data_IF_822635741416
#
_entry.id   IF_822635741416
#
_cell.length_a   1.000
_cell.length_b   1.000
_cell.length_c   1.000
_cell.angle_alpha   90.00
_cell.angle_beta   90.00
_cell.angle_gamma   90.00
#
_symmetry.space_group_name_H-M   'P 1'
#
loop_
_entity.id
_entity.type
_entity.pdbx_description
1 polymer ?
#
# COMPACT_ATOMS: atom_id res chain seq x y z
N UNK A 1 1.89 -35.46 0.78
CA UNK A 1 2.25 -34.12 2.03
C UNK A 1 2.74 -32.69 1.44
N UNK A 2 2.43 -31.59 1.90
CA UNK A 2 2.40 -30.59 1.54
C UNK A 2 3.90 -30.13 1.95
N UNK A 3 4.50 -29.20 1.16
CA UNK A 3 6.25 -28.77 1.70
C UNK A 3 5.70 -27.20 1.91
N UNK A 4 6.98 -26.94 3.01
CA UNK A 4 6.86 -25.65 2.88
C UNK A 4 8.69 -25.09 2.86
N UNK A 5 8.81 -24.12 2.28
CA UNK A 5 9.91 -23.80 2.22
C UNK A 5 10.15 -22.32 3.20
N UNK A 6 11.23 -22.63 3.98
CA UNK A 6 10.85 -21.05 4.99
C UNK A 6 12.57 -20.45 4.87
N UNK A 7 12.30 -18.85 4.39
CA UNK A 7 13.25 -18.07 4.84
C UNK A 7 13.29 -17.30 5.73
N UNK A 8 14.47 -17.83 7.12
CA UNK A 8 14.20 -16.87 8.18
C UNK A 8 15.38 -15.77 7.85
N UNK A 9 14.97 -14.69 8.71
CA UNK A 9 15.88 -13.80 8.79
C UNK A 9 17.09 -14.05 9.50
N UNK A 10 18.46 -13.76 9.18
CA UNK A 10 19.77 -14.34 9.91
C UNK A 10 19.65 -13.73 11.45
N UNK A 11 18.83 -13.71 12.04
CA UNK A 11 19.74 -13.49 13.47
C UNK A 11 18.52 -14.01 14.30
N UNK A 12 18.60 -13.83 15.52
CA UNK A 12 18.22 -14.42 17.14
C UNK A 12 16.41 -14.71 17.29
N UNK A 13 16.31 -13.99 16.21
CA UNK A 13 14.40 -13.69 16.62
C UNK A 13 13.98 -14.58 15.07
N UNK A 14 14.93 -14.78 14.16
CA UNK A 14 14.87 -15.56 13.13
C UNK A 14 14.38 -16.97 13.27
N UNK A 15 15.47 -17.38 14.32
CA UNK A 15 15.76 -18.75 14.82
C UNK A 15 14.68 -18.97 15.88
N UNK A 16 14.20 -17.85 16.76
CA UNK A 16 13.24 -18.05 17.55
C UNK A 16 11.83 -18.53 16.87
N UNK A 17 11.86 -17.79 15.58
CA UNK A 17 10.56 -17.23 15.09
C UNK A 17 10.69 -19.60 14.60
N UNK A 18 11.74 -19.39 13.79
CA UNK A 18 11.87 -21.23 13.35
C UNK A 18 11.54 -22.30 14.29
N UNK A 19 11.86 -22.34 15.18
CA UNK A 19 12.30 -23.28 16.36
C UNK A 19 11.19 -23.35 17.53
N UNK A 20 10.42 -21.85 17.67
CA UNK A 20 8.61 -22.00 18.69
C UNK A 20 8.26 -22.20 17.78
N UNK A 21 7.97 -21.80 16.29
CA UNK A 21 6.25 -21.50 15.97
C UNK A 21 6.04 -22.19 14.58
N UNK A 22 7.45 -21.89 13.76
CA UNK A 22 6.95 -22.79 12.40
C UNK A 22 7.29 -23.81 12.34
N UNK A 23 8.26 -24.55 13.26
CA UNK A 23 8.29 -25.87 13.11
C UNK A 23 7.04 -26.84 13.44
N UNK A 24 7.48 -26.43 15.10
CA UNK A 24 6.02 -26.78 15.90
C UNK A 24 4.65 -27.13 15.41
N UNK A 25 3.97 -25.17 14.00
CA UNK A 25 3.02 -25.72 13.08
C UNK A 25 3.10 -26.51 12.25
N UNK A 26 4.09 -26.52 11.28
CA UNK A 26 4.67 -27.70 10.48
C UNK A 26 4.41 -29.27 11.06
N UNK A 27 4.56 -29.71 11.84
CA UNK A 27 4.53 -30.80 12.72
C UNK A 27 3.13 -30.77 12.95
N UNK A 28 2.60 -30.09 13.11
CA UNK A 28 0.81 -30.36 13.39
C UNK A 28 0.41 -30.22 12.27
N UNK A 29 0.61 -29.44 11.38
CA UNK A 29 -0.50 -29.63 10.25
C UNK A 29 0.64 -30.93 9.26
N UNK A 30 1.59 -31.71 9.49
CA UNK A 30 1.76 -32.75 8.68
C UNK A 30 2.30 -31.84 7.46
N UNK A 31 3.21 -30.69 7.49
CA UNK A 31 3.71 -30.56 6.63
C UNK A 31 5.31 -30.64 6.78
N UNK A 32 5.61 -30.93 5.54
CA UNK A 32 7.14 -30.85 4.97
C UNK A 32 8.10 -29.38 4.97
N UNK A 33 8.81 -29.20 6.22
CA UNK A 33 9.57 -28.16 6.41
C UNK A 33 11.23 -27.53 5.74
N UNK A 34 11.70 -27.41 5.36
CA UNK A 34 12.85 -27.15 4.51
C UNK A 34 13.20 -25.99 5.14
N UNK A 35 14.19 -25.46 5.36
CA UNK A 35 14.89 -24.43 5.98
C UNK A 35 16.04 -24.01 4.89
N UNK A 36 15.94 -22.53 4.18
CA UNK A 36 16.70 -22.31 2.94
C UNK A 36 18.48 -21.56 3.91
N UNK A 37 19.28 -21.83 3.09
CA UNK A 37 20.73 -21.66 3.96
C UNK A 37 20.71 -19.84 4.16
N UNK A 38 21.87 -19.75 5.14
CA UNK A 38 22.01 -18.24 4.99
C UNK A 38 22.96 -17.53 3.30
N UNK A 39 23.16 -18.80 2.62
CA UNK A 39 23.25 -17.97 1.56
C UNK A 39 22.70 -18.16 0.41
N UNK A 40 20.97 -18.30 0.36
CA UNK A 40 20.44 -18.28 -0.59
C UNK A 40 20.16 -16.99 -1.23
N UNK A 41 20.06 -17.05 -2.48
CA UNK A 41 20.01 -16.11 -3.35
C UNK A 41 18.66 -16.35 -4.33
N UNK A 42 18.22 -15.32 -4.97
CA UNK A 42 17.05 -15.31 -6.07
C UNK A 42 16.68 -16.74 -6.84
N UNK A 43 18.15 -17.40 -7.30
CA UNK A 43 17.78 -18.78 -8.16
C UNK A 43 17.05 -19.77 -7.30
N UNK A 44 17.31 -19.89 -5.69
CA UNK A 44 16.68 -20.56 -4.62
C UNK A 44 15.36 -20.37 -4.25
N UNK A 45 15.46 -18.87 -4.35
CA UNK A 45 13.97 -18.56 -4.07
C UNK A 45 12.86 -18.37 -4.92
N UNK A 46 13.28 -18.96 -6.56
CA UNK A 46 12.55 -19.00 -7.93
C UNK A 46 12.40 -20.66 -8.10
N UNK A 47 13.38 -21.57 -6.73
CA UNK A 47 12.96 -22.85 -7.37
C UNK A 47 12.17 -22.96 -6.18
N UNK A 48 12.14 -22.03 -5.03
CA UNK A 48 11.40 -23.01 -4.01
C UNK A 48 9.58 -22.41 -4.55
N UNK A 49 9.86 -20.98 -5.23
CA UNK A 49 8.71 -20.70 -5.30
C UNK A 49 7.81 -21.89 -6.23
N UNK A 50 8.79 -22.44 -7.12
CA UNK A 50 8.10 -23.04 -8.43
C UNK A 50 7.56 -24.68 -7.82
N UNK A 51 8.68 -25.17 -6.73
CA UNK A 51 8.62 -26.46 -6.24
C UNK A 51 7.97 -26.91 -4.89
N UNK A 52 7.94 -26.18 -4.09
CA UNK A 52 7.34 -25.79 -2.67
C UNK A 52 5.84 -25.45 -2.84
N UNK A 53 5.05 -26.67 -2.00
CA UNK A 53 3.40 -25.82 -1.90
C UNK A 53 3.06 -24.55 -1.35
N UNK A 54 4.29 -24.21 -0.68
CA UNK A 54 4.49 -22.90 0.32
C UNK A 54 5.69 -22.70 0.50
N UNK A 55 5.85 -21.07 0.28
CA UNK A 55 6.60 -20.45 0.65
C UNK A 55 6.97 -19.40 1.72
N UNK A 56 7.18 -19.68 3.07
CA UNK A 56 7.45 -18.80 4.19
C UNK A 56 8.79 -17.59 4.33
N UNK A 57 8.29 -16.35 4.12
CA UNK A 57 9.47 -15.54 4.27
C UNK A 57 9.53 -14.47 5.62
N UNK A 58 10.30 -14.48 6.52
CA UNK A 58 10.72 -13.80 7.51
C UNK A 58 11.14 -12.30 6.91
N UNK A 59 9.89 -11.23 6.72
CA UNK A 59 10.61 -10.10 6.25
C UNK A 59 10.99 -8.96 6.62
N UNK A 60 11.29 -9.26 8.17
CA UNK A 60 11.24 -8.73 9.35
C UNK A 60 12.93 -7.80 9.12
N UNK A 61 12.62 -6.22 8.87
CA UNK A 61 14.02 -5.32 8.54
C UNK A 61 14.81 -5.03 9.97
N UNK A 62 15.93 -6.11 10.84
CA UNK A 62 16.50 -5.98 11.70
C UNK A 62 17.93 -5.84 11.44
N UNK A 63 18.78 -4.90 12.30
CA UNK A 63 19.84 -4.83 12.07
C UNK A 63 21.10 -5.87 11.64
N UNK A 64 20.68 -7.39 12.40
CA UNK A 64 21.38 -8.46 12.09
C UNK A 64 20.96 -9.53 11.15
N UNK A 65 20.30 -8.74 9.94
CA UNK A 65 19.95 -9.49 8.76
C UNK A 65 18.58 -9.68 8.17
N UNK A 66 18.26 -9.72 7.07
CA UNK A 66 16.94 -9.94 6.34
C UNK A 66 16.86 -10.62 5.22
N UNK A 67 15.74 -10.89 4.80
CA UNK A 67 15.77 -11.98 3.03
C UNK A 67 15.57 -11.36 2.15
N UNK A 68 15.05 -10.15 1.99
CA UNK A 68 15.57 -9.10 0.84
C UNK A 68 16.15 -9.58 -0.66
N UNK A 69 17.51 -9.91 -0.06
CA UNK A 69 18.89 -10.89 -0.76
C UNK A 69 17.86 -11.65 -1.67
N UNK A 70 16.89 -12.45 -1.13
CA UNK A 70 16.74 -13.49 -2.24
C UNK A 70 15.45 -13.42 -2.53
N UNK A 71 14.55 -12.06 -2.05
CA UNK A 71 13.29 -11.75 -2.53
C UNK A 71 13.30 -10.71 -4.24
N UNK A 72 11.69 -11.54 -4.83
CA UNK A 72 11.76 -11.10 -6.06
C UNK A 72 10.42 -10.67 -6.22
N UNK A 73 9.91 -10.15 -7.20
CA UNK A 73 8.61 -9.25 -7.65
C UNK A 73 8.13 -10.68 -7.46
N UNK A 74 8.13 -11.72 -8.02
CA UNK A 74 7.72 -13.29 -8.00
C UNK A 74 7.01 -13.62 -6.52
N UNK A 75 7.36 -13.18 -5.29
CA UNK A 75 7.56 -13.71 -4.12
C UNK A 75 6.13 -12.94 -3.23
N UNK A 76 6.17 -11.78 -4.13
CA UNK A 76 4.85 -11.02 -4.26
C UNK A 76 3.68 -11.32 -4.19
N UNK A 77 3.52 -11.53 -5.88
CA UNK A 77 2.63 -12.15 -6.49
C UNK A 77 1.71 -13.22 -6.42
N UNK A 78 2.90 -14.31 -6.19
CA UNK A 78 2.45 -15.52 -6.30
C UNK A 78 1.63 -16.24 -4.78
N UNK A 79 0.42 -17.06 -5.14
CA UNK A 79 -0.60 -17.45 -4.05
C UNK A 79 0.44 -18.27 -3.22
N UNK A 80 1.34 -19.05 -3.40
CA UNK A 80 1.68 -20.15 -2.24
C UNK A 80 2.74 -19.26 -1.94
N UNK A 81 2.85 -17.94 -1.37
CA UNK A 81 3.53 -17.10 -1.03
C UNK A 81 3.13 -16.31 0.75
N UNK A 82 3.58 -16.92 1.72
CA UNK A 82 3.23 -15.88 2.63
C UNK A 82 4.86 -15.26 3.62
N UNK A 83 4.09 -13.69 3.43
CA UNK A 83 5.15 -12.81 3.96
C UNK A 83 4.90 -12.58 5.80
N UNK A 84 5.81 -12.88 6.59
CA UNK A 84 5.46 -12.48 7.98
C UNK A 84 6.91 -11.72 8.17
N UNK A 85 5.98 -11.04 8.95
CA UNK A 85 7.22 -9.34 9.77
C UNK A 85 6.87 -8.98 10.82
N UNK A 86 7.97 -9.20 11.85
CA UNK A 86 8.10 -8.36 12.96
C UNK A 86 7.87 -6.88 12.98
N UNK A 87 8.85 -6.21 12.12
CA UNK A 87 8.73 -4.97 11.90
C UNK A 87 7.89 -4.61 10.46
N UNK A 88 7.33 -3.34 10.55
CA UNK A 88 6.53 -2.90 8.90
C UNK A 88 7.65 -3.55 7.61
N UNK A 89 7.05 -3.63 7.07
CA UNK A 89 7.11 -4.43 5.18
C UNK A 89 7.76 -2.60 4.73
N UNK A 90 8.69 -2.65 4.20
CA UNK A 90 8.90 -1.94 3.00
C UNK A 90 7.76 -1.45 1.98
N UNK A 91 7.13 -0.65 2.23
CA UNK A 91 6.23 0.26 1.58
C UNK A 91 6.12 -0.21 -0.19
N UNK A 92 6.74 -0.84 -0.57
CA UNK A 92 6.34 -1.48 -1.88
C UNK A 92 6.49 -2.92 -2.10
N UNK A 93 6.35 -3.49 -0.22
CA UNK A 93 6.07 -4.89 -0.62
C UNK A 93 5.23 -5.51 0.06
N UNK A 94 3.98 -5.76 -0.79
CA UNK A 94 3.21 -6.06 -0.69
C UNK A 94 2.71 -7.23 -1.44
N UNK A 95 2.34 -8.09 -0.82
CA UNK A 95 1.47 -9.83 -1.13
C UNK A 95 0.45 -10.01 -1.05
N UNK A 96 0.01 -11.58 -1.00
CA UNK A 96 -1.56 -11.93 -1.53
C UNK A 96 -1.76 -12.27 0.48
N UNK A 97 -0.71 -13.14 0.89
CA UNK A 97 -0.86 -13.41 2.33
C UNK A 97 0.60 -13.26 3.13
N UNK A 98 0.13 -11.96 3.65
CA UNK A 98 1.04 -11.06 4.52
C UNK A 98 0.56 -10.95 6.05
N UNK A 99 1.25 -11.17 7.19
CA UNK A 99 1.59 -10.90 8.73
C UNK A 99 2.30 -9.92 9.20
N UNK A 100 2.29 -8.21 8.93
CA UNK A 100 3.05 -7.36 9.64
C UNK A 100 2.39 -6.71 9.91
N UNK A 101 2.99 -5.58 11.14
CA UNK A 101 2.51 -4.71 11.42
C UNK A 101 2.45 -3.08 10.63
N UNK A 102 1.69 -2.26 11.34
CA UNK A 102 1.87 -1.12 10.30
C UNK A 102 2.68 0.31 11.18
N UNK A 103 3.44 0.65 10.04
CA UNK A 103 3.99 1.90 10.50
C UNK A 103 3.92 2.23 11.84
N UNK A 104 5.35 2.50 12.77
CA UNK A 104 4.99 2.51 14.54
C UNK A 104 4.59 1.50 15.11
N UNK A 105 4.28 -0.11 14.58
CA UNK A 105 4.23 -0.83 15.61
C UNK A 105 4.90 -2.01 15.63
N UNK A 106 5.04 -2.71 16.12
CA UNK A 106 5.86 -4.28 15.88
C UNK A 106 5.30 -5.35 16.20
N UNK A 107 5.57 -6.58 15.88
CA UNK A 107 4.93 -8.22 16.52
C UNK A 107 6.04 -8.30 17.04
N UNK A 108 5.64 -9.43 17.51
CA UNK A 108 6.22 -10.52 18.77
C UNK A 108 6.10 -12.10 17.48
N UNK A 109 7.00 -12.82 17.31
CA UNK A 109 6.61 -14.02 16.74
C UNK A 109 5.49 -15.15 17.61
N UNK A 110 4.99 -14.57 18.91
CA UNK A 110 3.68 -15.20 18.89
C UNK A 110 3.10 -14.99 17.98
N UNK A 111 2.37 -13.52 17.56
CA UNK A 111 1.66 -13.12 16.63
C UNK A 111 2.18 -13.67 15.52
N UNK A 112 2.94 -13.56 14.73
CA UNK A 112 3.39 -14.64 13.56
C UNK A 112 3.26 -15.87 13.43
N UNK A 113 3.38 -16.62 14.69
CA UNK A 113 3.26 -17.88 15.03
C UNK A 113 1.73 -18.09 14.77
N UNK A 114 0.83 -17.51 16.00
CA UNK A 114 -0.54 -17.44 15.55
C UNK A 114 -1.35 -17.59 14.24
N UNK A 115 -0.59 -16.46 13.52
CA UNK A 115 -0.97 -16.29 11.91
C UNK A 115 -1.06 -17.21 10.89
N UNK A 116 0.43 -17.84 11.27
CA UNK A 116 0.73 -18.65 10.59
C UNK A 116 0.09 -20.36 10.51
N UNK A 117 -0.17 -20.57 11.82
CA UNK A 117 -1.12 -21.68 12.31
C UNK A 117 -2.41 -22.13 11.76
N UNK A 118 -3.20 -20.37 11.82
CA UNK A 118 -4.62 -20.44 11.25
C UNK A 118 -4.58 -20.50 10.07
N UNK A 119 -3.72 -19.56 9.44
CA UNK A 119 -3.47 -20.39 7.70
C UNK A 119 -3.05 -21.63 7.23
N UNK A 120 -2.38 -22.13 8.06
CA UNK A 120 -2.08 -23.48 7.81
C UNK A 120 -3.43 -24.54 8.07
N UNK A 121 -4.04 -24.06 9.47
CA UNK A 121 -5.12 -24.85 9.20
C UNK A 121 -6.34 -24.53 8.53
N UNK A 122 -6.74 -23.69 8.09
CA UNK A 122 -7.47 -22.73 7.01
C UNK A 122 -6.97 -23.62 5.51
N UNK A 123 -5.89 -23.90 5.23
CA UNK A 123 -5.13 -24.27 4.32
C UNK A 123 -5.50 -25.60 3.92
N UNK A 124 -5.15 -26.52 5.28
CA UNK A 124 -5.29 -28.13 5.28
C UNK A 124 -6.58 -28.41 5.30
N UNK A 125 -7.99 -27.72 6.26
CA UNK A 125 -9.18 -28.08 6.21
C UNK A 125 -9.06 -28.41 7.84
N UNK A 126 -7.94 -27.91 8.99
CA UNK A 126 -8.34 -28.46 10.42
C UNK A 126 -8.89 -27.40 10.96
N UNK A 127 -9.72 -27.30 12.52
CA UNK A 127 -10.10 -26.71 12.82
C UNK A 127 -9.46 -25.39 13.29
N UNK A 128 -10.17 -24.45 13.28
CA UNK A 128 -9.11 -22.61 13.54
C UNK A 128 -10.03 -22.16 15.18
N UNK A 129 -8.91 -22.16 15.70
CA UNK A 129 -9.43 -21.27 17.07
C UNK A 129 -10.03 -19.86 16.37
N UNK A 130 -11.42 -19.80 17.48
CA UNK A 130 -12.65 -18.77 17.03
C UNK A 130 -12.34 -17.38 17.29
N UNK A 131 -11.12 -17.04 17.70
CA UNK A 131 -10.93 -15.79 17.35
C UNK A 131 -9.37 -15.10 17.26
N UNK A 132 -8.86 -14.26 15.83
CA UNK A 132 -7.75 -13.59 15.99
C UNK A 132 -6.96 -13.01 17.43
N UNK A 133 -5.74 -12.67 17.68
CA UNK A 133 -5.67 -11.46 18.86
C UNK A 133 -6.00 -10.08 17.77
N UNK A 134 -6.76 -9.15 19.04
CA UNK A 134 -6.53 -7.72 18.31
C UNK A 134 -5.54 -7.18 17.64
N UNK A 135 -4.00 -7.45 17.86
CA UNK A 135 -2.98 -7.33 16.64
C UNK A 135 -3.11 -7.92 14.84
N UNK A 136 -3.44 -9.00 15.67
CA UNK A 136 -4.42 -9.41 14.08
C UNK A 136 -4.59 -9.18 13.38
N UNK A 137 -5.83 -8.83 14.09
CA UNK A 137 -7.46 -8.21 13.37
C UNK A 137 -7.17 -6.99 12.63
N UNK A 138 -6.47 -6.14 12.81
CA UNK A 138 -6.07 -4.45 12.70
C UNK A 138 -5.72 -4.53 11.19
N UNK A 139 -4.95 -5.24 10.96
CA UNK A 139 -3.60 -5.36 10.05
C UNK A 139 -3.73 -6.53 9.04
N UNK A 140 -4.28 -7.24 8.97
CA UNK A 140 -4.92 -7.93 7.92
C UNK A 140 -4.82 -8.05 6.70
N UNK A 141 -3.63 -8.40 5.54
CA UNK A 141 -4.34 -8.19 4.38
C UNK A 141 -5.53 -9.03 3.77
N UNK A 142 -6.44 -8.10 2.71
CA UNK A 142 -7.84 -8.76 2.92
C UNK A 142 -7.63 -9.61 1.73
N UNK A 143 -6.97 -10.32 1.17
CA UNK A 143 -7.20 -11.08 -0.11
C UNK A 143 -7.61 -12.62 0.56
N UNK A 144 -7.51 -12.88 1.47
CA UNK A 144 -8.43 -14.29 2.29
C UNK A 144 -9.36 -14.35 2.55
N UNK A 145 -10.16 -13.02 3.24
CA UNK A 145 -11.14 -13.38 4.18
C UNK A 145 -11.59 -11.69 4.21
N UNK A 146 -11.48 -11.29 3.14
CA UNK A 146 -11.98 -9.67 2.76
C UNK A 146 -13.00 -8.75 3.88
N UNK A 147 -13.15 -7.85 4.15
CA UNK A 147 -14.08 -7.19 4.70
C UNK A 147 -15.28 -7.24 2.83
N UNK A 148 -16.60 -7.24 3.77
CA UNK A 148 -17.71 -6.81 2.88
C UNK A 148 -18.12 -5.90 2.37
N UNK A 149 -17.06 -4.68 2.72
CA UNK A 149 -17.44 -3.66 2.52
C UNK A 149 -16.20 -2.62 2.85
N UNK A 150 -15.20 -2.07 1.71
CA UNK A 150 -14.32 -0.75 2.06
C UNK A 150 -15.18 0.56 2.17
N UNK A 151 -14.77 1.12 3.28
CA UNK A 151 -15.03 2.34 3.50
C UNK A 151 -14.09 3.74 3.53
N UNK A 152 -14.81 4.56 2.47
CA UNK A 152 -13.74 5.43 2.03
C UNK A 152 -14.24 6.64 3.17
N UNK A 153 -13.70 7.50 4.00
CA UNK A 153 -14.22 8.59 4.55
C UNK A 153 -12.96 9.67 4.78
N UNK A 154 -13.32 10.79 4.89
CA UNK A 154 -12.50 11.85 5.31
C UNK A 154 -12.12 11.82 6.73
N UNK A 155 -10.56 11.88 7.06
CA UNK A 155 -9.89 10.99 7.98
C UNK A 155 -10.16 12.42 9.43
N UNK A 156 -10.47 13.40 8.92
CA UNK A 156 -11.01 14.06 9.96
C UNK A 156 -12.27 14.37 10.41
N UNK A 157 -12.98 13.21 10.12
CA UNK A 157 -14.52 12.61 10.22
C UNK A 157 -14.23 11.18 11.09
N UNK A 158 -12.62 10.68 11.20
CA UNK A 158 -12.93 9.04 11.85
C UNK A 158 -13.66 8.34 12.48
N UNK A 159 -13.67 9.42 13.48
CA UNK A 159 -14.97 8.99 14.59
C UNK A 159 -15.91 8.85 13.99
N UNK A 160 -16.76 9.60 13.43
CA UNK A 160 -18.11 9.74 12.51
C UNK A 160 -18.47 8.62 11.73
N UNK A 161 -17.22 8.65 11.24
CA UNK A 161 -17.28 7.44 10.17
C UNK A 161 -17.00 5.91 10.58
N UNK A 162 -16.40 5.94 11.82
CA UNK A 162 -16.84 4.56 12.61
C UNK A 162 -17.87 4.35 13.46
N UNK A 163 -18.10 4.93 13.88
CA UNK A 163 -19.48 4.88 14.80
C UNK A 163 -20.58 4.79 13.59
N UNK A 164 -20.56 5.08 12.68
CA UNK A 164 -21.23 4.79 11.50
C UNK A 164 -21.17 3.54 10.97
N UNK A 165 -19.73 3.03 10.67
CA UNK A 165 -19.32 1.72 10.45
C UNK A 165 -19.94 0.76 11.46
N UNK A 166 -19.81 0.80 12.35
CA UNK A 166 -20.06 -0.03 13.57
C UNK A 166 -21.71 -0.47 13.38
N UNK A 167 -22.44 0.95 13.16
CA UNK A 167 -23.77 1.11 13.54
C UNK A 167 -24.46 0.18 12.02
N UNK A 168 -23.83 0.26 11.08
CA UNK A 168 -24.00 -0.38 9.86
C UNK A 168 -23.90 -1.76 9.68
N UNK A 169 -22.44 -2.06 10.17
CA UNK A 169 -21.81 -3.83 10.55
C UNK A 169 -23.13 -4.52 11.33
N UNK A 170 -23.57 -3.56 12.52
CA UNK A 170 -24.62 -4.54 13.50
C UNK A 170 -26.27 -4.92 12.68
N UNK A 171 -26.48 -3.52 11.96
CA UNK A 171 -27.41 -3.73 11.30
C UNK A 171 -27.67 -4.43 9.93
N UNK A 172 -26.98 -4.87 9.43
CA UNK A 172 -26.33 -5.90 7.97
C UNK A 172 -26.33 -7.11 8.43
N UNK A 173 -25.88 -6.86 9.38
CA UNK A 173 -24.92 -8.52 9.77
C UNK A 173 -23.25 -8.68 8.96
N UNK A 174 -22.66 -8.03 8.53
CA UNK A 174 -21.28 -7.06 7.69
C UNK A 174 -20.39 -6.48 7.89
N UNK A 175 -19.25 -6.86 7.85
CA UNK A 175 -17.63 -6.51 8.12
C UNK A 175 -17.67 -5.08 6.98
N UNK A 176 -17.35 -3.98 7.61
CA UNK A 176 -16.39 -3.09 7.17
C UNK A 176 -15.58 -2.19 7.54
N UNK A 177 -14.37 -2.03 6.08
CA UNK A 177 -12.86 -2.07 6.60
C UNK A 177 -12.64 -0.81 6.37
N UNK A 178 -12.12 -0.19 7.31
CA UNK A 178 -11.68 1.27 7.32
C UNK A 178 -10.02 1.11 7.27
N UNK A 179 -9.23 1.86 6.35
CA UNK A 179 -8.13 1.63 6.71
C UNK A 179 -7.39 2.71 7.93
N UNK A 180 -6.75 2.18 8.92
CA UNK A 180 -6.65 3.19 9.79
C UNK A 180 -5.61 3.82 10.09
N UNK A 181 -5.65 5.10 10.75
CA UNK A 181 -4.42 6.31 10.98
C UNK A 181 -3.20 5.65 10.44
N UNK A 182 -2.40 6.50 9.94
CA UNK A 182 -0.98 5.78 9.63
C UNK A 182 -0.62 4.90 8.72
N UNK A 183 -1.40 3.66 8.13
CA UNK A 183 -0.85 2.91 7.04
C UNK A 183 -0.59 3.04 5.91
N UNK A 184 -0.96 4.25 5.38
CA UNK A 184 -0.20 4.93 4.14
C UNK A 184 0.30 6.16 4.44
N UNK A 185 -0.39 7.17 5.53
CA UNK A 185 0.47 8.47 5.33
C UNK A 185 -0.21 9.15 6.61
N UNK A 186 0.14 9.84 7.14
CA UNK A 186 0.00 10.67 8.22
C UNK A 186 -0.74 12.31 7.33
N UNK A 187 -1.77 12.53 8.10
CA UNK A 187 -2.50 13.76 7.31
C UNK A 187 -1.24 14.78 7.21
N UNK A 188 -0.28 15.04 8.07
CA UNK A 188 0.60 16.48 7.64
C UNK A 188 1.95 15.65 6.93
N UNK A 189 1.80 14.07 6.95
CA UNK A 189 3.40 13.74 6.45
C UNK A 189 3.55 14.32 4.58
N UNK A 190 5.06 14.95 4.94
CA UNK A 190 5.71 14.87 3.82
C UNK A 190 5.73 13.98 2.94
N UNK A 191 5.21 13.86 1.29
CA UNK A 191 5.01 12.25 1.01
C UNK A 191 5.76 12.59 -0.73
N UNK A 192 6.57 11.87 -1.25
CA UNK A 192 7.06 12.19 -2.70
C UNK A 192 5.73 12.01 -3.58
N UNK A 193 5.83 12.25 -4.67
CA UNK A 193 4.99 11.47 -5.61
C UNK A 193 4.40 10.78 -5.92
N UNK A 194 5.64 9.93 -5.53
CA UNK A 194 5.12 8.51 -6.53
C UNK A 194 5.02 7.67 -4.96
N UNK A 195 5.27 8.19 -3.73
CA UNK A 195 4.20 7.99 -2.50
C UNK A 195 3.18 8.20 -2.58
N UNK A 196 2.82 9.20 -2.98
CA UNK A 196 1.25 9.45 -3.20
C UNK A 196 0.29 8.30 -4.11
N UNK A 197 0.72 7.96 -5.03
CA UNK A 197 0.33 7.18 -6.24
C UNK A 197 0.08 5.84 -5.85
N UNK A 198 1.22 5.49 -5.09
CA UNK A 198 1.51 4.36 -4.17
C UNK A 198 0.42 4.00 -3.14
N UNK A 199 0.35 4.96 -2.41
CA UNK A 199 -1.25 4.90 -1.50
C UNK A 199 -2.35 4.61 -2.60
N UNK A 200 -2.62 5.22 -3.19
CA UNK A 200 -3.79 5.03 -4.53
C UNK A 200 -3.42 3.67 -4.58
N UNK A 201 -2.64 3.35 -5.27
CA UNK A 201 -2.51 2.32 -5.80
C UNK A 201 -2.72 0.92 -5.03
N UNK A 202 -2.64 1.13 -3.85
CA UNK A 202 -2.87 0.03 -2.76
C UNK A 202 -4.29 0.40 -1.91
N UNK A 203 -5.38 1.69 -2.33
CA UNK A 203 -6.53 1.81 -2.14
C UNK A 203 -7.06 0.82 -2.85
N UNK A 204 -6.84 1.25 -4.70
CA UNK A 204 -7.33 0.06 -5.57
C UNK A 204 -7.42 -1.22 -5.11
N UNK A 205 -6.27 -1.91 -4.85
CA UNK A 205 -6.13 -3.49 -3.90
C UNK A 205 -7.31 -3.58 -3.28
N UNK A 206 -7.57 -2.80 -1.87
CA UNK A 206 -8.31 -3.07 -1.02
C UNK A 206 -9.70 -3.15 -1.55
N UNK A 207 -10.32 -1.91 -2.57
CA UNK A 207 -11.46 -1.77 -3.16
C UNK A 207 -11.46 -3.38 -3.94
N UNK A 208 -10.81 -3.57 -4.49
CA UNK A 208 -11.07 -4.71 -5.46
C UNK A 208 -10.75 -5.80 -4.63
N UNK A 209 -9.97 -6.18 -3.59
CA UNK A 209 -10.55 -7.30 -2.62
C UNK A 209 -12.00 -7.20 -1.72
N UNK A 210 -12.31 -6.24 -1.85
CA UNK A 210 -14.00 -6.41 -1.27
C UNK A 210 -15.40 -6.43 -2.36
N UNK A 211 -14.37 -5.80 -3.47
CA UNK A 211 -15.60 -5.72 -4.50
C UNK A 211 -16.59 -4.57 -4.28
N UNK A 212 -16.66 -4.58 -2.82
CA UNK A 212 -18.18 -3.41 -2.51
C UNK A 212 -17.23 -1.82 -2.28
N UNK A 213 -18.00 -1.22 -2.48
CA UNK A 213 -17.82 0.26 -1.78
C UNK A 213 -18.27 0.83 -0.76
N UNK A 214 -18.41 1.91 -0.16
CA UNK A 214 -19.05 2.82 0.78
C UNK A 214 -18.57 4.20 0.88
N UNK A 215 -18.51 5.55 0.21
CA UNK A 215 -18.08 6.45 0.14
C UNK A 215 -18.92 7.12 1.49
N UNK A 216 -18.37 7.16 2.63
CA UNK A 216 -18.63 8.08 3.90
C UNK A 216 -18.67 9.50 3.41
N UNK A 217 -19.78 10.58 2.58
CA UNK A 217 -19.51 11.99 2.60
C UNK A 217 -19.49 12.90 3.64
N UNK A 218 -18.40 13.65 4.26
CA UNK A 218 -18.83 14.21 5.22
C UNK A 218 -18.69 15.88 4.32
N UNK A 219 -19.87 16.38 4.82
CA UNK A 219 -20.63 17.95 4.81
C UNK A 219 -19.40 19.25 4.36
N UNK A 220 -18.46 18.57 4.63
CA UNK A 220 -17.28 19.54 4.82
C UNK A 220 -15.51 18.96 4.70
N UNK A 221 -15.40 19.22 3.48
CA UNK A 221 -13.62 19.27 3.60
C UNK A 221 -13.63 17.40 2.71
N UNK A 222 -14.51 16.83 2.50
CA UNK A 222 -14.49 15.31 1.70
C UNK A 222 -13.68 15.55 0.15
N UNK A 223 -14.09 16.47 -0.47
CA UNK A 223 -12.99 16.89 -1.84
C UNK A 223 -11.71 17.32 -1.63
N UNK A 224 -11.45 18.13 -0.36
CA UNK A 224 -10.26 18.81 -0.12
C UNK A 224 -9.27 18.00 0.10
N UNK A 225 -9.44 16.98 0.18
CA UNK A 225 -8.03 15.88 0.13
C UNK A 225 -7.60 14.89 -0.56
N UNK A 226 -6.61 15.24 -1.48
CA UNK A 226 -6.11 14.14 -2.60
C UNK A 226 -6.79 12.89 -2.60
N UNK A 227 -6.12 12.05 -0.99
CA UNK A 227 -6.29 10.46 -0.94
C UNK A 227 -8.02 10.46 -1.13
N UNK A 228 -8.98 11.40 -0.17
CA UNK A 228 -10.48 10.74 -0.46
C UNK A 228 -11.24 10.85 -2.25
N UNK A 229 -10.19 12.45 -2.57
CA UNK A 229 -10.43 12.35 -3.98
C UNK A 229 -10.00 11.02 -5.00
N UNK A 230 -9.10 10.58 -4.59
CA UNK A 230 -8.55 9.42 -5.42
C UNK A 230 -9.80 8.31 -5.23
N UNK A 231 -10.06 8.24 -4.09
CA UNK A 231 -10.73 6.61 -3.44
C UNK A 231 -12.12 7.16 -4.09
N UNK A 232 -12.50 8.59 -4.22
CA UNK A 232 -14.18 8.57 -5.22
C UNK A 232 -13.54 8.29 -6.56
N UNK A 233 -12.42 8.88 -7.60
CA UNK A 233 -12.48 8.19 -8.47
C UNK A 233 -11.94 6.93 -9.08
N UNK A 234 -11.37 6.29 -7.67
CA UNK A 234 -11.52 4.69 -8.14
C UNK A 234 -12.53 4.09 -7.76
N UNK A 235 -13.32 4.68 -7.09
CA UNK A 235 -14.82 4.04 -7.31
C UNK A 235 -15.66 4.19 -8.68
N UNK A 236 -15.18 5.05 -8.63
CA UNK A 236 -16.38 5.73 -9.88
C UNK A 236 -15.70 5.12 -11.55
N UNK A 237 -14.08 4.77 -11.57
CA UNK A 237 -13.32 4.08 -12.06
C UNK A 237 -14.06 2.52 -12.36
N UNK A 238 -13.82 1.92 -11.04
CA UNK A 238 -13.61 1.10 -11.15
C UNK A 238 -15.61 -0.01 -11.11
N UNK A 239 -16.27 1.33 -11.00
CA UNK A 239 -17.63 0.54 -10.76
C UNK A 239 -18.23 0.66 -12.29
N UNK A 240 -17.77 1.27 -13.05
CA UNK A 240 -17.80 1.69 -14.55
C UNK A 240 -17.14 0.80 -15.52
N UNK A 241 -15.79 0.23 -14.74
CA UNK A 241 -14.91 -0.17 -15.80
C UNK A 241 -14.92 -2.41 -15.37
N UNK A 242 -15.03 -3.27 -16.68
CA UNK A 242 -14.74 -3.90 -16.54
C UNK A 242 -13.50 -5.21 -16.56
N UNK A 243 -13.34 -5.75 -15.81
CA UNK A 243 -12.12 -6.59 -15.90
C UNK A 243 -12.03 -7.43 -16.88
N UNK A 244 -10.77 -8.37 -16.69
CA UNK A 244 -10.41 -9.08 -18.10
C UNK A 244 -11.28 -10.00 -18.02
N UNK A 245 -12.70 -10.81 -17.15
CA UNK A 245 -13.76 -11.44 -17.59
C UNK A 245 -14.64 -10.82 -18.18
N UNK A 246 -14.70 -9.83 -18.32
CA UNK A 246 -16.13 -9.27 -18.56
C UNK A 246 -16.77 -8.72 -17.68
N UNK A 247 -16.54 -8.35 -16.50
CA UNK A 247 -17.22 -8.46 -14.97
C UNK A 247 -17.05 -7.01 -14.13
N UNK A 248 -18.24 -6.42 -13.94
CA UNK A 248 -17.70 -5.38 -13.11
C UNK A 248 -16.51 -5.24 -12.23
N UNK A 249 -16.01 -4.46 -11.74
CA UNK A 249 -14.58 -5.17 -10.79
C UNK A 249 -15.35 -4.83 -9.50
N UNK A 250 -16.56 -3.93 -9.53
CA UNK A 250 -17.22 -3.61 -8.14
C UNK A 250 -18.48 -3.99 -8.62
N UNK A 251 -19.23 -4.82 -7.94
CA UNK A 251 -20.26 -5.75 -7.25
C UNK A 251 -21.39 -4.38 -6.74
N UNK A 252 -20.66 -3.59 -5.96
CA UNK A 252 -21.47 -2.21 -5.39
C UNK A 252 -20.99 -0.78 -4.81
N UNK A 253 -21.24 -0.48 -5.44
CA UNK A 253 -20.86 1.28 -4.80
C UNK A 253 -21.49 2.35 -3.98
N UNK A 254 -21.61 2.60 -2.78
CA UNK A 254 -22.59 3.21 -2.14
C UNK A 254 -22.16 4.21 -1.98
N UNK A 255 -22.84 5.30 -1.69
CA UNK A 255 -23.15 6.70 -0.62
C UNK A 255 -23.53 7.38 0.39
N UNK A 256 -22.82 8.02 1.05
CA UNK A 256 -23.70 8.15 2.31
C UNK A 256 -23.19 9.23 2.65
N UNK A 257 -24.76 10.23 2.83
CA UNK A 257 -24.10 11.48 3.50
C UNK A 257 -24.93 11.47 4.86
N UNK A 258 -24.32 12.11 6.00
CA UNK A 258 -24.73 12.52 7.36
C UNK A 258 -25.99 12.26 7.66
N UNK A 259 -26.11 11.56 8.49
CA UNK A 259 -27.73 11.17 8.77
C UNK A 259 -28.86 10.72 7.70
N UNK A 260 -28.35 10.51 6.36
CA UNK A 260 -29.14 9.59 5.38
C UNK A 260 -28.85 8.26 5.03
N UNK A 261 -29.69 7.60 4.41
CA UNK A 261 -29.35 6.25 4.07
C UNK A 261 -28.67 6.51 2.96
N UNK A 262 -27.86 4.91 2.94
CA UNK A 262 -27.41 4.99 1.64
C UNK A 262 -28.18 4.67 0.26
N UNK A 263 -27.29 5.75 -0.41
CA UNK A 263 -27.88 5.69 -2.06
C UNK A 263 -27.15 4.85 -2.78
N UNK A 264 -27.11 4.73 -4.10
CA UNK A 264 -26.40 4.23 -5.29
C UNK A 264 -25.13 5.18 -5.67
N UNK A 265 -24.24 5.28 -5.48
CA UNK A 265 -22.79 6.42 -6.55
C UNK A 265 -23.48 7.01 -7.77
N UNK A 266 -23.95 6.20 -8.21
CA UNK A 266 -24.22 6.52 -9.69
C UNK A 266 -25.63 7.83 -9.29
N UNK A 267 -25.78 8.01 -8.24
CA UNK A 267 -26.88 9.16 -8.19
C UNK A 267 -26.43 10.06 -7.97
N UNK A 268 -25.49 10.30 -7.01
CA UNK A 268 -24.84 12.04 -6.80
C UNK A 268 -24.10 12.52 -8.06
N UNK A 269 -24.61 13.69 -8.34
CA UNK A 269 -24.33 14.48 -8.92
C UNK A 269 -22.54 15.01 -8.98
N UNK A 270 -21.67 14.54 -9.40
CA UNK A 270 -20.43 14.79 -9.59
C UNK A 270 -19.91 14.30 -11.19
N UNK A 271 -18.72 15.24 -11.36
CA UNK A 271 -18.96 15.17 -12.61
C UNK A 271 -17.66 14.00 -12.82
N UNK A 272 -17.79 13.50 -14.10
CA UNK A 272 -18.03 12.02 -14.44
C UNK A 272 -16.00 11.99 -14.99
N UNK A 273 -15.18 11.36 -14.85
CA UNK A 273 -13.99 11.50 -15.54
C UNK A 273 -14.30 11.09 -17.14
N UNK A 274 -13.34 11.64 -17.93
CA UNK A 274 -13.37 11.30 -19.07
C UNK A 274 -12.39 10.10 -19.48
N UNK A 275 -12.74 9.72 -20.55
CA UNK A 275 -11.69 8.60 -20.99
C UNK A 275 -9.82 9.02 -20.99
N UNK A 276 -9.75 10.10 -21.52
CA UNK A 276 -8.27 10.60 -21.25
C UNK A 276 -7.94 10.45 -19.74
N UNK A 277 -8.71 10.94 -18.58
CA UNK A 277 -8.57 11.10 -17.54
C UNK A 277 -8.22 9.41 -16.53
N UNK A 278 -9.59 8.81 -17.36
CA UNK A 278 -8.97 7.09 -16.79
C UNK A 278 -7.86 6.56 -17.05
N UNK A 279 -7.50 6.39 -18.77
CA UNK A 279 -6.28 5.92 -18.93
C UNK A 279 -5.24 6.82 -18.51
N UNK A 280 -5.29 8.22 -17.94
CA UNK A 280 -4.24 8.92 -17.32
C UNK A 280 -4.49 8.13 -15.28
N UNK A 281 -5.18 7.66 -14.71
CA UNK A 281 -5.33 7.25 -13.64
C UNK A 281 -4.24 5.52 -14.15
N UNK A 282 -4.70 4.59 -14.95
CA UNK A 282 -4.54 3.71 -14.90
C UNK A 282 -3.02 3.83 -15.36
N UNK A 283 -2.74 4.92 -16.10
CA UNK A 283 -0.92 4.96 -16.22
C UNK A 283 -0.41 5.29 -14.79
N UNK A 284 -0.95 6.29 -13.96
CA UNK A 284 -0.43 6.58 -12.70
C UNK A 284 -0.27 5.17 -12.11
N UNK A 285 -1.55 4.34 -11.51
CA UNK A 285 -1.46 3.07 -11.13
C UNK A 285 -0.24 2.11 -11.56
N UNK A 286 -0.58 1.95 -12.84
CA UNK A 286 0.33 0.83 -12.87
C UNK A 286 2.28 0.97 -12.80
N UNK A 287 2.37 2.52 -13.02
CA UNK A 287 3.64 2.76 -12.53
C UNK A 287 4.01 2.77 -11.58
N UNK A 288 2.88 3.22 -9.98
CA UNK A 288 3.12 3.30 -8.87
C UNK A 288 2.79 1.88 -7.98
N UNK A 289 2.39 1.24 -8.66
CA UNK A 289 1.91 -0.46 -8.13
C UNK A 289 3.11 -1.16 -7.41
N UNK A 290 2.55 -1.09 -6.00
CA UNK A 290 3.45 -1.87 -4.85
C UNK A 290 3.24 -3.04 -5.20
N UNK A 291 2.69 -3.65 -5.86
CA UNK A 291 2.22 -5.27 -6.07
C UNK A 291 2.47 -5.70 -7.18
N UNK A 292 2.70 -5.07 -8.16
CA UNK A 292 3.21 -5.38 -9.81
C UNK A 292 4.54 -4.92 -10.53
N UNK A 293 5.08 -3.72 -9.95
CA UNK A 293 5.76 -2.80 -10.45
C UNK A 293 6.96 -1.77 -10.22
N UNK A 294 6.11 -1.11 -8.38
CA UNK A 294 7.07 -0.49 -7.83
C UNK A 294 8.21 -1.46 -6.82
N UNK A 295 9.40 -0.80 -7.44
CA UNK A 295 10.00 0.07 -7.58
C UNK A 295 10.87 -0.23 -8.93
N UNK A 296 10.20 -1.18 -9.01
CA UNK A 296 10.84 -1.76 -10.74
C UNK A 296 10.95 -0.61 -11.79
N UNK A 297 9.65 0.19 -12.04
CA UNK A 297 9.47 1.18 -12.56
C UNK A 297 10.15 2.21 -12.42
N UNK A 298 11.33 2.23 -11.64
CA UNK A 298 12.23 3.65 -11.37
C UNK A 298 13.12 3.36 -11.86
N UNK A 299 14.04 2.02 -12.74
CA UNK A 299 15.06 1.88 -13.68
C UNK A 299 14.71 1.26 -15.00
N UNK A 300 14.77 1.91 -15.88
CA UNK A 300 14.28 1.25 -17.39
C UNK A 300 14.93 0.03 -17.70
N UNK A 301 14.22 -0.79 -18.07
CA UNK A 301 14.85 -1.98 -18.99
C UNK A 301 15.75 -1.65 -19.82
N UNK A 302 17.07 -2.08 -19.76
CA UNK A 302 18.24 -2.36 -20.54
C UNK A 302 18.59 -3.20 -21.40
N UNK A 303 19.29 -3.55 -22.18
CA UNK A 303 19.49 -4.42 -23.49
C UNK A 303 18.44 -5.12 -23.89
N UNK A 304 18.01 -6.52 -23.92
CA UNK A 304 16.98 -6.94 -24.47
C UNK A 304 15.83 -6.89 -23.90
N UNK A 305 15.84 -6.13 -22.59
CA UNK A 305 14.37 -6.17 -21.95
C UNK A 305 14.04 -4.70 -22.24
N UNK A 306 14.65 -3.89 -23.37
CA UNK A 306 14.22 -2.76 -23.74
C UNK A 306 12.98 -3.16 -24.65
N UNK A 307 12.73 -4.16 -25.88
CA UNK A 307 11.60 -4.89 -26.57
C UNK A 307 10.30 -4.87 -25.29
N UNK A 308 10.94 -5.28 -24.40
CA UNK A 308 9.62 -5.85 -23.59
C UNK A 308 8.94 -4.34 -23.09
N UNK A 309 10.25 -3.57 -22.79
CA UNK A 309 9.62 -2.07 -22.51
C UNK A 309 8.58 -1.26 -23.70
N UNK A 310 9.34 -1.49 -24.84
CA UNK A 310 8.32 -0.76 -26.17
C UNK A 310 6.99 -1.46 -26.04
N UNK A 311 6.78 -2.75 -25.60
CA UNK A 311 5.56 -3.69 -25.83
C UNK A 311 4.75 -2.96 -24.86
N UNK A 312 5.11 -2.66 -23.68
CA UNK A 312 4.17 -2.90 -22.38
C UNK A 312 4.14 -1.32 -22.07
N UNK A 313 5.16 -0.47 -22.92
CA UNK A 313 4.61 0.85 -22.56
C UNK A 313 3.35 1.46 -23.20
N UNK A 314 2.86 1.13 -24.24
CA UNK A 314 1.72 0.81 -25.51
C UNK A 314 0.54 0.43 -23.99
N UNK A 315 0.39 -0.20 -22.92
CA UNK A 315 -0.41 -0.51 -21.32
C UNK A 315 -0.10 0.69 -20.66
N UNK A 316 0.17 1.62 -20.79
CA UNK A 316 0.88 2.80 -19.48
C UNK A 316 1.78 2.31 -18.71
N UNK A 317 2.71 1.12 -19.24
CA UNK A 317 3.68 0.74 -17.81
C UNK A 317 5.24 2.09 -18.73
N UNK A 318 6.64 2.04 -17.74
CA UNK A 318 7.55 2.77 -17.98
C UNK A 318 7.29 4.03 -19.04
N UNK A 319 6.45 4.80 -18.72
CA UNK A 319 6.51 6.25 -19.75
C UNK A 319 7.42 6.99 -18.87
N UNK A 320 8.25 7.97 -20.00
CA UNK A 320 9.39 8.59 -19.57
C UNK A 320 9.35 9.58 -18.40
N UNK A 321 8.23 10.00 -17.53
CA UNK A 321 8.17 10.71 -16.58
C UNK A 321 8.30 10.04 -15.61
N UNK A 322 7.28 9.06 -15.34
CA UNK A 322 8.01 7.97 -14.26
C UNK A 322 8.89 7.17 -14.17
N UNK A 323 9.98 7.49 -15.08
CA UNK A 323 11.23 6.66 -14.83
C UNK A 323 12.14 7.83 -14.40
N UNK A 324 11.71 8.93 -13.98
CA UNK A 324 12.52 10.29 -13.81
C UNK A 324 12.62 10.58 -12.09
N UNK A 325 13.82 11.01 -11.77
CA UNK A 325 14.27 11.28 -10.23
C UNK A 325 13.05 12.17 -9.68
N UNK A 326 12.45 13.05 -10.48
CA UNK A 326 11.75 13.70 -9.93
C UNK A 326 9.93 13.33 -9.56
N UNK A 327 9.49 12.38 -9.71
CA UNK A 327 8.64 11.58 -9.68
C UNK A 327 8.86 10.99 -8.38
N UNK A 328 10.36 9.93 -8.57
CA UNK A 328 10.18 9.49 -7.24
C UNK A 328 10.95 9.89 -5.75
N UNK A 329 11.36 11.09 -5.86
CA UNK A 329 12.32 12.04 -4.98
C UNK A 329 11.55 13.11 -4.44
N UNK A 330 10.96 13.65 -5.31
CA UNK A 330 10.19 15.21 -5.00
C UNK A 330 9.21 15.03 -4.15
N UNK A 331 9.82 15.35 -2.80
CA UNK A 331 8.63 15.47 -2.05
C UNK A 331 7.51 16.69 -1.66
N UNK A 332 6.71 16.27 -2.02
CA UNK A 332 5.47 16.86 -1.48
C UNK A 332 4.77 17.74 -0.54
N UNK A 333 4.99 18.72 -0.22
CA UNK A 333 5.07 19.39 1.87
C UNK A 333 3.76 20.23 1.90
N UNK A 334 2.96 19.39 2.70
CA UNK A 334 0.91 19.98 2.97
C UNK A 334 1.33 21.26 3.53
N UNK A 335 0.66 22.54 2.97
CA UNK A 335 0.57 23.78 3.39
C UNK A 335 -0.26 23.89 3.50
N UNK A 336 -1.29 24.08 4.80
CA UNK A 336 -2.59 24.07 5.43
C UNK A 336 -2.95 25.94 5.22
N UNK A 337 -1.82 26.82 4.74
CA UNK A 337 -2.66 27.84 4.23
C UNK A 337 -3.12 28.15 2.95
N UNK A 338 -2.74 26.82 1.60
CA UNK A 338 -2.89 26.59 0.43
C UNK A 338 -3.98 25.38 -0.02
N UNK A 339 -4.35 24.99 0.94
CA UNK A 339 -5.71 23.76 1.13
C UNK A 339 -6.42 24.29 1.14
N UNK A 340 -7.51 23.26 -0.04
CA UNK A 340 -8.70 23.66 -0.27
C UNK A 340 -9.68 23.52 0.54
N UNK A 341 -10.75 24.67 0.83
CA UNK A 341 -11.90 24.51 1.75
C UNK A 341 -12.95 24.47 0.94
N UNK A 342 -13.61 23.34 1.26
CA UNK A 342 -15.13 23.02 1.17
C UNK A 342 -15.25 22.97 -0.06
N UNK A 343 -14.58 22.72 -0.76
CA UNK A 343 -14.53 22.46 -2.29
C UNK A 343 -16.11 21.62 -2.95
N UNK A 344 -16.93 22.20 -3.51
CA UNK A 344 -18.07 21.70 -3.76
C UNK A 344 -17.79 20.86 -5.26
N UNK A 345 -19.04 19.98 -5.18
CA UNK A 345 -19.01 18.72 -5.99
C UNK A 345 -18.63 19.09 -7.46
N UNK A 346 -19.00 20.15 -8.43
CA UNK A 346 -19.10 21.26 -9.09
C UNK A 346 -17.57 21.40 -9.72
N UNK A 347 -16.62 21.27 -8.37
CA UNK A 347 -15.57 22.69 -8.60
C UNK A 347 -14.36 21.39 -8.53
N UNK A 348 -14.90 19.95 -9.06
CA UNK A 348 -14.09 18.79 -9.30
C UNK A 348 -13.49 18.89 -10.57
N UNK A 349 -12.37 19.07 -10.50
CA UNK A 349 -11.18 18.98 -11.56
C UNK A 349 -10.65 17.42 -11.58
N UNK A 350 -10.51 16.44 -12.42
CA UNK A 350 -10.26 15.32 -12.56
C UNK A 350 -8.73 15.50 -13.15
N UNK A 351 -8.39 15.91 -14.47
CA UNK A 351 -7.66 16.34 -15.25
C UNK A 351 -6.34 17.19 -14.12
N UNK A 352 -7.00 18.08 -13.37
CA UNK A 352 -5.94 18.69 -12.24
C UNK A 352 -5.60 17.72 -11.35
N UNK A 353 -6.29 16.93 -10.67
CA UNK A 353 -6.24 15.79 -9.66
C UNK A 353 -5.10 14.93 -10.43
N UNK A 354 -5.34 14.26 -11.61
CA UNK A 354 -4.22 13.61 -12.27
C UNK A 354 -2.95 14.20 -13.36
N UNK A 355 -3.02 15.17 -12.76
CA UNK A 355 -1.76 16.07 -13.56
C UNK A 355 -0.70 15.88 -12.38
N UNK A 356 0.57 15.35 -13.27
CA UNK A 356 1.98 15.34 -11.81
C UNK A 356 2.30 16.83 -12.15
N UNK A 357 2.32 17.17 -10.61
CA UNK A 357 2.77 18.65 -10.43
C UNK A 357 4.48 18.86 -11.34
N UNK A 358 4.42 19.49 -12.54
CA UNK A 358 5.80 19.51 -13.00
C UNK A 358 6.65 20.65 -12.75
N UNK A 359 7.31 21.22 -13.62
CA UNK A 359 7.78 22.57 -12.92
C UNK A 359 6.50 24.02 -12.54
N UNK A 360 5.38 23.30 -12.10
CA UNK A 360 4.16 24.56 -12.14
C UNK A 360 3.73 24.11 -10.69
N UNK A 361 2.81 24.74 -10.29
CA UNK A 361 2.82 26.10 -9.83
C UNK A 361 3.46 25.97 -8.49
N UNK A 362 3.88 27.33 -7.53
CA UNK A 362 3.76 27.70 -6.31
C UNK A 362 2.91 26.51 -5.16
N UNK A 363 2.28 26.03 -5.60
CA UNK A 363 1.75 24.60 -5.13
C UNK A 363 0.42 23.86 -6.29
N UNK A 364 -0.26 22.85 -5.56
CA UNK A 364 -0.81 22.01 -6.50
C UNK A 364 -2.12 21.97 -5.81
N UNK A 365 -2.72 21.50 -6.86
CA UNK A 365 -4.50 21.48 -6.81
C UNK A 365 -5.21 21.01 -5.22
N UNK A 366 -4.14 20.46 -4.61
CA UNK A 366 -4.77 20.09 -3.06
C UNK A 366 -3.58 20.78 -2.11
N UNK A 367 -2.85 22.11 -2.37
CA UNK A 367 -2.41 22.73 -1.82
C UNK A 367 -0.57 22.59 -1.36
N UNK A 368 -0.03 21.09 -2.25
CA UNK A 368 1.01 20.62 -1.78
C UNK A 368 1.96 21.06 -2.56
N UNK A 369 3.35 21.78 -2.10
CA UNK A 369 4.41 22.79 -2.35
C UNK A 369 5.51 21.36 -2.89
N UNK A 370 6.71 21.61 -3.65
CA UNK A 370 7.38 20.49 -4.45
C UNK A 370 8.61 21.14 -3.05
N UNK A 371 9.48 20.16 -2.30
CA UNK A 371 10.56 20.38 -1.85
C UNK A 371 11.37 19.21 -2.21
N UNK A 372 13.06 19.74 -2.15
CA UNK A 372 13.40 18.27 -2.18
C UNK A 372 14.31 18.03 -0.80
N UNK A 373 14.60 16.84 -0.86
CA UNK A 373 14.70 16.03 0.59
C UNK A 373 15.56 16.36 1.38
N UNK A 374 16.92 17.16 0.89
CA UNK A 374 17.49 17.79 1.61
C UNK A 374 17.06 18.95 2.49
N UNK A 375 16.24 19.82 1.90
CA UNK A 375 15.70 20.54 2.50
C UNK A 375 14.87 20.53 3.95
N UNK A 376 14.68 19.27 3.66
CA UNK A 376 13.66 18.91 5.31
C UNK A 376 14.40 18.80 6.37
N UNK A 377 15.69 18.63 6.06
CA UNK A 377 16.96 18.41 7.27
C UNK A 377 16.64 19.86 8.20
N UNK A 378 17.05 21.14 7.47
CA UNK A 378 16.76 22.32 7.75
C UNK A 378 15.14 22.44 8.87
N UNK A 379 14.37 22.09 9.06
CA UNK A 379 13.58 21.88 9.97
C UNK A 379 12.33 22.86 9.79
N UNK A 380 12.68 23.92 8.84
CA UNK A 380 11.49 24.70 8.17
C UNK A 380 11.67 25.16 7.01
N UNK A 381 10.21 25.12 6.59
CA UNK A 381 10.40 26.01 4.68
C UNK A 381 9.11 26.58 4.84
N UNK A 382 9.28 27.48 3.94
CA UNK A 382 8.57 28.82 3.42
C UNK A 382 7.58 28.33 2.20
N UNK A 383 6.50 28.53 2.67
CA UNK A 383 5.33 27.58 1.35
C UNK A 383 6.07 28.86 0.22
N UNK A 384 5.73 28.70 -1.00
CA UNK A 384 5.98 29.75 -2.28
C UNK A 384 4.75 29.98 -2.52
N UNK A 385 3.63 29.82 -2.13
CA UNK A 385 2.37 30.21 -2.59
C UNK A 385 1.70 30.32 -1.72
N UNK A 386 1.47 30.81 -0.76
CA UNK A 386 1.18 31.58 0.76
C UNK A 386 2.49 32.35 1.57
N UNK A 387 3.79 32.08 1.36
CA UNK A 387 4.32 32.52 1.97
C UNK A 387 4.66 31.99 3.50
N UNK A 388 3.87 31.62 3.78
CA UNK A 388 3.43 31.03 5.68
C UNK A 388 4.89 29.89 5.74
N UNK A 389 5.72 30.27 7.03
CA UNK A 389 6.82 29.72 7.33
C UNK A 389 5.98 27.87 8.28
N UNK A 390 6.67 26.89 7.67
CA UNK A 390 6.23 25.78 8.20
C UNK A 390 7.20 25.07 8.87
N UNK A 391 7.22 24.19 10.35
CA UNK A 391 8.11 23.62 10.99
C UNK A 391 8.12 22.27 10.70
N UNK A 392 8.79 22.12 10.15
CA UNK A 392 9.56 20.38 10.06
C UNK A 392 9.81 19.47 10.94
N UNK A 393 8.79 18.25 11.41
CA UNK A 393 9.42 17.36 12.54
C UNK A 393 9.71 16.09 11.81
N UNK A 394 10.53 15.25 12.40
CA UNK A 394 10.53 13.86 12.45
C UNK A 394 10.17 13.30 13.90
N UNK A 395 9.11 12.68 14.14
CA UNK A 395 8.38 12.12 14.83
C UNK A 395 8.26 10.74 15.20
N UNK A 396 8.39 10.56 13.74
CA UNK A 396 7.72 8.97 13.39
C UNK A 396 8.76 8.27 12.92
N UNK A 397 9.81 8.62 12.86
CA UNK A 397 11.22 7.96 12.50
C UNK A 397 11.55 7.23 11.01
N UNK A 398 11.34 6.21 10.24
CA UNK A 398 11.68 6.24 9.25
C UNK A 398 10.64 5.11 8.16
N UNK A 399 10.37 5.00 7.44
CA UNK A 399 9.88 3.93 6.89
C UNK A 399 10.90 3.22 5.71
N UNK A 400 10.84 1.92 5.69
CA UNK A 400 11.72 1.62 4.47
C UNK A 400 11.10 1.16 3.01
N UNK A 401 12.01 1.15 2.12
CA UNK A 401 11.61 1.00 0.91
C UNK A 401 12.59 0.03 0.18
N UNK A 402 11.91 -1.27 0.01
CA UNK A 402 12.93 -1.97 -1.07
C UNK A 402 13.34 -1.95 -2.09
N UNK A 403 14.66 -2.08 -2.50
CA UNK A 403 15.08 -1.40 -3.93
C UNK A 403 15.60 -2.98 -4.49
N UNK A 404 15.15 -3.64 -4.96
CA UNK A 404 15.77 -5.04 -5.95
C UNK A 404 16.67 -4.58 -6.26
N UNK A 405 17.79 -5.91 -6.21
CA UNK A 405 19.04 -5.98 -7.38
C UNK A 405 18.90 -6.01 -8.52
N UNK A 406 19.38 -5.06 -9.02
CA UNK A 406 19.27 -4.75 -10.49
C UNK A 406 20.55 -5.51 -11.39
N UNK A 407 20.48 -6.42 -12.16
CA UNK A 407 21.52 -6.84 -13.14
C UNK A 407 22.81 -6.26 -13.52
N UNK A 408 22.55 -5.07 -13.45
CA UNK A 408 23.57 -3.84 -14.45
C UNK A 408 24.73 -3.46 -13.64
N UNK A 409 24.51 -3.52 -12.05
CA UNK A 409 26.00 -2.80 -11.69
C UNK A 409 26.73 -4.10 -10.76
N UNK A 410 27.64 -4.23 -10.92
CA UNK A 410 28.28 -5.62 -9.81
C UNK A 410 28.50 -5.22 -9.14
N UNK A 411 28.67 -3.56 -8.33
CA UNK A 411 28.65 -3.07 -6.97
C UNK A 411 27.56 -2.87 -6.28
N UNK A 412 26.83 -3.08 -6.99
CA UNK A 412 24.98 -2.60 -6.39
C UNK A 412 23.85 -3.54 -6.37
N UNK A 413 24.95 -5.08 -6.74
CA UNK A 413 23.79 -6.05 -6.74
C UNK A 413 23.37 -6.65 -5.46
N UNK A 414 23.29 -5.82 -4.89
CA UNK A 414 22.46 -6.28 -3.34
C UNK A 414 21.58 -5.50 -3.19
N UNK A 415 20.35 -6.35 -2.43
CA UNK A 415 18.77 -5.54 -2.74
C UNK A 415 19.07 -4.16 -1.07
N UNK A 416 18.47 -3.05 -1.82
CA UNK A 416 18.85 -2.20 -0.69
C UNK A 416 17.66 -1.91 0.06
N UNK A 417 17.68 -1.81 1.39
CA UNK A 417 16.67 -1.52 2.18
C UNK A 417 16.87 -0.10 2.54
N UNK A 418 16.07 0.84 2.14
CA UNK A 418 16.33 2.20 1.84
C UNK A 418 15.67 2.46 3.06
N UNK A 419 15.98 3.87 4.10
CA UNK A 419 15.17 4.47 5.25
C UNK A 419 14.93 5.50 4.95
N UNK A 420 13.46 6.24 5.18
CA UNK A 420 13.19 7.60 4.79
C UNK A 420 12.82 8.06 6.02
N UNK A 421 13.35 8.84 6.11
CA UNK A 421 12.63 9.80 7.32
C UNK A 421 11.49 10.37 7.27
N UNK A 422 10.41 9.90 7.87
CA UNK A 422 9.08 10.54 7.53
C UNK A 422 9.04 12.08 8.38
N UNK A 423 8.43 13.12 7.55
CA UNK A 423 8.63 14.10 7.80
C UNK A 423 7.12 14.80 8.01
N UNK A 424 7.18 15.45 9.27
CA UNK A 424 5.60 16.40 8.81
C UNK A 424 6.07 17.50 9.19
N UNK A 425 4.60 18.15 8.84
CA UNK A 425 4.16 19.80 8.86
C UNK A 425 3.72 19.95 10.07
N UNK A 426 4.13 20.46 10.98
CA UNK A 426 3.26 21.18 11.83
C UNK A 426 3.62 22.95 12.00
N UNK A 427 2.37 23.48 12.95
CA UNK A 427 2.22 24.61 13.30
C UNK A 427 3.38 25.24 13.94
N UNK A 428 4.10 26.20 12.77
CA UNK A 428 5.23 26.97 13.47
C UNK A 428 4.74 27.82 15.03
N UNK A 429 5.71 28.02 15.88
CA UNK A 429 5.03 28.74 17.47
C UNK A 429 5.32 29.96 16.98
#
# INVERSE_FOLDING_TARGET
MASLVFFPAHNDRGQELLDSYVRPACRDHRVRLRVADRGAHRGTALKAQVFADLVLWDCSVEPAGHVYGALDTWSKVRENNLLVSRTPLPRNVLARHQCAPIHGATFSNAVLGEWLDRWLANRFGDPVSDAPTADLARHYWMYDRPADYFLSFRGTHEESAADWAAAYARTHGVTVRMVPAGEYSYPTECVTQQQMWEGVARLRLEMTATRRVIVHWSATGYLDSFWTSSELLLALWMHNHLDRSGRAMLDEALFVADGKAPAPLRDIALPRPTDPELDRLVELLNNADPYTSAPETQIAPRGLGRLTRLFVRRFGWYKPEFTTPSFWHTVRVPCPGCRPADRQPGAISWSRHLALPGDAPATDYFGYFPAEPASLEGGTLTCPGCGHRLRLVNRRGVRTLWVPVLTTEKDQDRPVIQEHKVWEVVPAD
#
